data_IF_984377990697
#
_entry.id   IF_984377990697
#
_cell.length_a   1.000
_cell.length_b   1.000
_cell.length_c   1.000
_cell.angle_alpha   90.00
_cell.angle_beta   90.00
_cell.angle_gamma   90.00
#
_symmetry.space_group_name_H-M   'P 1'
#
loop_
_entity.id
_entity.type
_entity.pdbx_description
1 polymer ?
#
# COMPACT_ATOMS: atom_id res chain seq x y z
N UNK A 1 -3.67 -33.65 -62.28
CA UNK A 1 -3.47 -34.65 -61.12
C UNK A 1 -3.26 -34.42 -59.58
N UNK A 2 -3.13 -32.60 -59.42
CA UNK A 2 -2.97 -32.17 -58.39
C UNK A 2 -4.11 -31.78 -58.46
N UNK A 3 -4.99 -31.15 -58.98
CA UNK A 3 -6.06 -30.07 -58.96
C UNK A 3 -7.51 -30.96 -58.17
N UNK A 4 -7.59 -32.38 -58.84
CA UNK A 4 -8.30 -33.75 -58.30
C UNK A 4 -8.16 -33.78 -57.00
N UNK A 5 -6.62 -33.58 -56.66
CA UNK A 5 -6.13 -34.58 -55.48
C UNK A 5 -7.04 -33.39 -54.31
N UNK A 6 -6.55 -32.34 -54.72
CA UNK A 6 -7.03 -30.87 -53.49
C UNK A 6 -8.55 -30.80 -53.93
N UNK A 7 -9.30 -31.11 -54.58
CA UNK A 7 -10.50 -31.16 -54.25
C UNK A 7 -10.86 -32.31 -53.86
N UNK A 8 -10.72 -33.46 -53.87
CA UNK A 8 -10.86 -34.56 -52.91
C UNK A 8 -10.53 -34.24 -51.19
N UNK A 9 -9.40 -33.43 -51.22
CA UNK A 9 -9.20 -33.06 -49.60
C UNK A 9 -9.97 -31.77 -49.61
N UNK A 10 -10.25 -31.23 -50.10
CA UNK A 10 -11.41 -29.91 -49.78
C UNK A 10 -12.61 -30.75 -49.67
N UNK A 11 -13.15 -31.65 -50.48
CA UNK A 11 -14.68 -32.45 -50.37
C UNK A 11 -14.59 -32.88 -48.76
N UNK A 12 -13.58 -33.82 -48.54
CA UNK A 12 -13.14 -34.12 -47.31
C UNK A 12 -13.25 -33.47 -46.47
N UNK A 13 -12.88 -32.05 -46.28
CA UNK A 13 -12.53 -31.61 -45.13
C UNK A 13 -13.84 -31.21 -45.20
N UNK A 14 -14.63 -30.60 -45.80
CA UNK A 14 -15.76 -30.02 -46.24
C UNK A 14 -17.12 -31.20 -45.67
N UNK A 15 -16.78 -31.93 -45.98
CA UNK A 15 -17.59 -33.52 -45.29
C UNK A 15 -17.21 -33.36 -43.75
N UNK A 16 -16.43 -33.32 -43.36
CA UNK A 16 -16.05 -33.53 -42.12
C UNK A 16 -16.53 -32.76 -40.98
N UNK A 17 -16.41 -31.39 -41.79
CA UNK A 17 -17.13 -30.14 -41.30
C UNK A 17 -18.66 -30.32 -41.13
N UNK A 18 -19.39 -30.80 -42.46
CA UNK A 18 -20.83 -30.63 -42.36
C UNK A 18 -21.27 -32.17 -41.38
N UNK A 19 -20.58 -32.98 -41.77
CA UNK A 19 -20.79 -34.27 -40.61
C UNK A 19 -21.05 -33.82 -38.74
N UNK A 20 -20.03 -33.02 -38.48
CA UNK A 20 -20.05 -32.48 -37.37
C UNK A 20 -20.14 -31.23 -36.86
N UNK A 21 -21.31 -30.29 -37.99
CA UNK A 21 -22.60 -29.78 -37.84
C UNK A 21 -23.69 -30.44 -36.69
N UNK A 22 -23.93 -29.66 -35.66
CA UNK A 22 -24.80 -30.43 -34.98
C UNK A 22 -26.56 -30.19 -35.75
N UNK A 23 -26.91 -30.91 -36.03
CA UNK A 23 -28.35 -30.75 -36.08
C UNK A 23 -29.34 -31.03 -34.99
N UNK A 24 -28.76 -31.21 -33.54
CA UNK A 24 -29.00 -31.02 -32.44
C UNK A 24 -28.41 -30.77 -31.63
N UNK A 25 -28.75 -30.78 -29.88
CA UNK A 25 -27.90 -31.04 -28.83
C UNK A 25 -26.70 -32.32 -28.94
N UNK A 26 -25.36 -31.98 -28.85
CA UNK A 26 -24.80 -33.24 -29.07
C UNK A 26 -23.59 -33.39 -27.73
N UNK A 27 -23.81 -31.59 -27.03
CA UNK A 27 -22.70 -32.08 -25.90
C UNK A 27 -24.07 -31.46 -24.92
N UNK A 28 -23.47 -32.12 -23.57
CA UNK A 28 -23.99 -31.56 -22.38
C UNK A 28 -24.27 -29.38 -22.09
N UNK A 29 -23.27 -29.04 -22.81
CA UNK A 29 -23.15 -27.97 -23.06
C UNK A 29 -23.93 -27.04 -24.18
N UNK A 30 -24.86 -27.69 -25.13
CA UNK A 30 -26.02 -27.37 -25.41
C UNK A 30 -27.37 -27.11 -24.25
N UNK A 31 -27.41 -28.04 -23.33
CA UNK A 31 -28.64 -27.45 -22.73
C UNK A 31 -28.51 -26.49 -21.42
N UNK A 32 -27.46 -26.09 -21.37
CA UNK A 32 -27.10 -24.30 -21.16
C UNK A 32 -27.87 -23.93 -21.33
N UNK A 33 -28.52 -22.52 -20.52
CA UNK A 33 -29.47 -21.85 -20.39
C UNK A 33 -29.09 -20.43 -21.67
N UNK A 34 -29.63 -19.91 -22.32
CA UNK A 34 -29.20 -18.80 -23.57
C UNK A 34 -28.27 -17.66 -23.02
N UNK A 35 -28.12 -17.34 -21.63
CA UNK A 35 -27.58 -16.45 -21.11
C UNK A 35 -26.75 -16.97 -20.56
N UNK A 36 -26.07 -18.12 -20.40
CA UNK A 36 -24.87 -18.61 -20.09
C UNK A 36 -24.08 -19.15 -21.18
N UNK A 37 -24.79 -19.10 -21.89
CA UNK A 37 -23.86 -19.64 -23.29
C UNK A 37 -23.75 -18.06 -24.20
N UNK A 38 -24.25 -17.21 -23.76
CA UNK A 38 -23.69 -15.81 -24.43
C UNK A 38 -22.81 -15.27 -23.82
N UNK A 39 -23.24 -16.15 -22.62
CA UNK A 39 -21.69 -15.00 -21.57
C UNK A 39 -20.30 -15.94 -22.32
N UNK A 40 -20.32 -17.37 -22.20
CA UNK A 40 -19.15 -18.24 -22.38
C UNK A 40 -19.11 -17.76 -23.88
N UNK A 41 -19.75 -17.89 -24.81
CA UNK A 41 -19.28 -17.29 -26.05
C UNK A 41 -18.38 -15.64 -26.26
N UNK A 42 -18.86 -14.77 -25.19
CA UNK A 42 -18.45 -13.35 -25.49
C UNK A 42 -17.06 -13.77 -24.80
N UNK A 43 -16.47 -14.78 -23.54
CA UNK A 43 -15.59 -14.85 -23.18
C UNK A 43 -14.29 -15.19 -23.67
N UNK A 44 -14.91 -16.43 -24.41
CA UNK A 44 -14.62 -17.05 -25.72
C UNK A 44 -13.99 -16.14 -27.00
N UNK A 45 -14.57 -15.18 -27.34
CA UNK A 45 -14.51 -14.29 -28.07
C UNK A 45 -13.25 -13.61 -27.62
N UNK A 46 -13.38 -12.97 -26.04
CA UNK A 46 -12.76 -11.86 -25.65
C UNK A 46 -10.61 -12.39 -25.55
N UNK A 47 -10.91 -13.99 -25.72
CA UNK A 47 -9.32 -14.80 -25.06
C UNK A 47 -8.82 -14.82 -26.65
N UNK A 48 -9.66 -15.04 -28.05
CA UNK A 48 -9.42 -15.35 -29.02
C UNK A 48 -9.16 -14.00 -29.73
N UNK A 49 -9.92 -12.64 -29.31
CA UNK A 49 -9.62 -11.34 -30.08
C UNK A 49 -8.33 -11.00 -29.63
N UNK A 50 -7.58 -11.21 -27.92
CA UNK A 50 -6.37 -11.25 -27.21
C UNK A 50 -5.52 -12.09 -27.79
N UNK A 51 -5.52 -13.19 -28.37
CA UNK A 51 -4.73 -14.20 -29.05
C UNK A 51 -4.32 -13.49 -30.28
N UNK A 52 -5.47 -12.82 -30.86
CA UNK A 52 -5.30 -12.59 -32.35
C UNK A 52 -4.16 -11.05 -32.57
N UNK A 53 -4.38 -10.21 -31.25
CA UNK A 53 -3.55 -8.82 -31.03
C UNK A 53 -2.37 -8.92 -30.92
N UNK A 54 -2.21 -10.15 -30.56
CA UNK A 54 -0.65 -10.44 -29.81
C UNK A 54 0.08 -11.49 -31.19
N UNK A 55 -0.45 -11.93 -32.02
CA UNK A 55 -0.28 -12.33 -32.77
C UNK A 55 0.30 -11.40 -33.62
N UNK A 56 -0.74 -10.27 -34.34
CA UNK A 56 -0.45 -9.56 -34.96
C UNK A 56 0.62 -8.53 -34.86
N UNK A 57 0.70 -7.68 -33.12
CA UNK A 57 1.73 -7.42 -32.86
C UNK A 57 3.48 -8.37 -32.87
N UNK A 58 3.50 -9.67 -32.53
CA UNK A 58 4.39 -10.56 -33.35
C UNK A 58 4.79 -10.43 -34.40
N UNK A 59 4.08 -10.45 -35.36
CA UNK A 59 3.88 -10.28 -36.58
C UNK A 59 4.84 -9.17 -37.02
N UNK A 60 3.92 -8.03 -36.27
CA UNK A 60 4.49 -6.60 -36.58
C UNK A 60 5.79 -6.38 -36.18
N UNK A 61 6.18 -6.91 -35.07
CA UNK A 61 7.51 -6.94 -34.57
C UNK A 61 8.75 -7.27 -35.39
N UNK A 62 8.22 -8.64 -36.39
CA UNK A 62 9.27 -9.23 -36.87
C UNK A 62 9.51 -8.68 -38.28
N UNK A 63 8.31 -8.19 -38.54
CA UNK A 63 8.23 -7.32 -39.80
C UNK A 63 8.84 -5.94 -39.53
N UNK A 64 9.24 -5.10 -38.73
CA UNK A 64 9.89 -4.11 -38.20
C UNK A 64 11.02 -4.39 -38.70
N UNK A 65 11.56 -3.27 -39.81
CA UNK A 65 13.09 -3.38 -39.83
C UNK A 65 13.75 -2.05 -39.65
N UNK A 66 13.13 -1.31 -38.29
CA UNK A 66 13.73 0.06 -37.76
C UNK A 66 14.30 -0.21 -36.46
N UNK A 67 15.30 0.18 -36.13
CA UNK A 67 15.98 0.42 -34.74
C UNK A 67 15.41 0.97 -34.07
N UNK A 68 14.91 0.11 -32.68
CA UNK A 68 14.13 1.06 -31.58
C UNK A 68 14.69 2.55 -31.36
N UNK A 69 14.39 3.45 -31.65
CA UNK A 69 14.08 4.55 -31.36
C UNK A 69 14.38 5.01 -30.20
N UNK A 70 13.71 4.79 -28.89
CA UNK A 70 14.01 4.51 -27.09
C UNK A 70 14.17 3.69 -26.98
N UNK A 71 15.01 4.49 -25.57
CA UNK A 71 15.45 3.51 -24.42
C UNK A 71 14.85 2.17 -23.96
N UNK A 72 14.64 0.73 -23.99
CA UNK A 72 13.92 -0.02 -23.45
C UNK A 72 13.52 -0.15 -21.99
N UNK A 73 14.22 1.00 -21.22
CA UNK A 73 13.36 1.60 -20.27
C UNK A 73 12.32 2.91 -19.75
N UNK A 74 12.44 3.24 -21.24
CA UNK A 74 11.21 4.45 -21.25
C UNK A 74 9.65 3.71 -22.00
N UNK A 75 10.27 3.20 -23.21
CA UNK A 75 9.36 2.73 -23.59
C UNK A 75 7.91 1.18 -23.00
N UNK A 76 9.06 0.74 -21.97
CA UNK A 76 8.18 -0.08 -20.33
C UNK A 76 7.55 0.94 -19.86
N UNK A 77 8.31 1.81 -19.44
CA UNK A 77 7.29 2.85 -18.40
C UNK A 77 6.14 3.56 -19.14
N UNK A 78 6.13 3.74 -20.53
CA UNK A 78 5.05 4.40 -21.34
C UNK A 78 4.09 3.34 -21.38
N UNK A 79 4.14 2.05 -21.88
CA UNK A 79 3.58 0.55 -22.08
C UNK A 79 2.60 0.31 -20.60
N UNK A 80 3.82 0.76 -19.34
CA UNK A 80 2.99 0.80 -18.41
C UNK A 80 1.85 1.71 -17.59
N UNK A 81 2.23 3.42 -18.16
CA UNK A 81 1.22 4.05 -18.09
C UNK A 81 0.53 3.85 -18.87
N UNK A 82 0.38 3.72 -19.78
CA UNK A 82 -0.77 3.08 -20.84
C UNK A 82 -2.01 2.17 -20.71
N UNK A 83 -1.24 1.21 -20.12
CA UNK A 83 -2.20 0.46 -19.90
C UNK A 83 -2.59 0.52 -18.49
N UNK A 84 -2.23 1.37 -17.50
CA UNK A 84 -3.13 2.02 -16.37
C UNK A 84 -4.41 2.78 -17.15
N UNK A 85 -3.45 3.33 -17.53
CA UNK A 85 -4.38 4.28 -18.27
C UNK A 85 -5.77 3.74 -18.76
N UNK A 86 -5.45 2.87 -19.95
CA UNK A 86 -7.10 2.35 -19.95
C UNK A 86 -7.65 1.38 -19.25
N UNK A 87 -6.90 0.78 -17.69
CA UNK A 87 -8.00 -0.26 -17.27
C UNK A 87 -8.67 0.91 -16.52
N UNK A 88 -7.89 1.98 -16.12
CA UNK A 88 -8.48 3.06 -15.17
C UNK A 88 -9.85 3.69 -16.27
N UNK A 89 -9.86 3.75 -17.19
CA UNK A 89 -10.67 4.76 -18.38
C UNK A 89 -11.91 3.26 -18.79
N UNK A 90 -11.46 2.29 -18.76
CA UNK A 90 -12.27 1.36 -18.86
C UNK A 90 -12.83 0.90 -17.89
N UNK A 91 -12.68 0.64 -16.78
CA UNK A 91 -13.10 0.60 -15.31
C UNK A 91 -13.88 1.91 -14.67
N UNK A 92 -13.71 2.97 -15.51
CA UNK A 92 -14.91 4.30 -15.47
C UNK A 92 -15.67 4.23 -16.01
N UNK A 93 -15.62 3.74 -17.87
CA UNK A 93 -16.69 3.79 -18.73
C UNK A 93 -17.82 3.09 -18.26
N UNK A 94 -17.06 1.45 -17.53
CA UNK A 94 -17.76 0.72 -16.79
C UNK A 94 -18.73 0.86 -16.05
N UNK A 95 -18.07 1.85 -14.69
CA UNK A 95 -18.88 2.41 -13.41
C UNK A 95 -19.99 3.16 -14.20
N UNK A 96 -19.62 4.33 -14.99
CA UNK A 96 -20.80 5.36 -15.52
C UNK A 96 -21.64 4.76 -16.66
N UNK A 97 -21.55 3.78 -17.37
CA UNK A 97 -22.14 2.60 -17.99
C UNK A 97 -23.52 1.95 -16.63
N UNK A 98 -23.23 1.58 -16.00
CA UNK A 98 -23.59 1.02 -14.64
C UNK A 98 -24.14 2.18 -13.78
N UNK A 99 -23.99 3.08 -14.02
CA UNK A 99 -24.57 4.22 -13.00
C UNK A 99 -25.71 4.71 -14.03
N UNK A 100 -25.81 4.47 -14.83
CA UNK A 100 -26.74 4.93 -16.49
C UNK A 100 -27.68 4.25 -16.25
N UNK A 101 -27.43 2.73 -16.25
CA UNK A 101 -28.40 1.88 -16.19
C UNK A 101 -29.03 1.75 -14.84
N UNK A 102 -28.43 2.26 -13.77
CA UNK A 102 -29.52 2.13 -12.87
C UNK A 102 -30.29 3.53 -12.35
N UNK A 103 -29.70 4.59 -12.79
CA UNK A 103 -30.79 5.73 -13.34
C UNK A 103 -31.30 5.46 -14.03
N UNK A 104 -31.59 4.63 -15.04
CA UNK A 104 -32.09 4.06 -16.01
C UNK A 104 -33.86 3.09 -15.58
N UNK A 105 -32.91 2.58 -14.75
CA UNK A 105 -34.29 1.76 -13.60
C UNK A 105 -34.78 2.60 -13.29
N UNK A 106 -34.06 3.37 -12.27
CA UNK A 106 -35.13 4.01 -11.25
C UNK A 106 -35.82 5.57 -11.83
N UNK A 107 -35.91 5.42 -13.18
CA UNK A 107 -36.80 6.63 -14.05
C UNK A 107 -37.88 5.74 -14.64
N UNK A 108 -38.00 4.54 -14.78
CA UNK A 108 -38.87 3.46 -15.26
C UNK A 108 -38.70 3.41 -16.86
N UNK A 109 -37.57 3.69 -17.57
CA UNK A 109 -37.25 3.93 -18.51
C UNK A 109 -36.67 2.70 -19.35
N UNK A 110 -36.65 1.86 -18.15
CA UNK A 110 -35.67 0.86 -18.25
C UNK A 110 -36.19 -0.86 -16.84
N UNK A 111 -36.41 -2.00 -17.23
CA UNK A 111 -36.19 -2.84 -15.82
C UNK A 111 -37.31 -2.94 -15.46
N UNK A 112 -38.11 -3.52 -14.45
CA UNK A 112 -39.64 -4.04 -13.54
C UNK A 112 -39.39 -3.05 -12.45
N UNK A 113 -40.78 -3.53 -11.65
CA UNK A 113 -40.91 -2.63 -10.60
C UNK A 113 -40.24 -3.27 -9.55
N UNK A 114 -39.86 -4.64 -9.36
CA UNK A 114 -39.16 -5.21 -8.40
C UNK A 114 -37.42 -4.80 -8.16
N UNK A 115 -36.95 -4.20 -9.75
CA UNK A 115 -35.57 -4.21 -9.61
C UNK A 115 -35.70 -2.94 -9.26
N UNK A 116 -36.31 -2.09 -9.34
CA UNK A 116 -36.71 -0.44 -8.60
C UNK A 116 -36.16 -0.80 -7.42
N UNK A 117 -37.79 -1.42 -6.46
CA UNK A 117 -37.74 -1.87 -5.00
C UNK A 117 -36.13 -2.60 -4.67
N UNK A 118 -35.49 -3.16 -4.99
CA UNK A 118 -34.31 -3.52 -5.09
C UNK A 118 -33.45 -2.74 -4.85
N UNK A 119 -33.51 -1.70 -5.56
CA UNK A 119 -32.52 -0.77 -6.00
C UNK A 119 -32.39 0.41 -4.81
N UNK A 120 -33.48 0.75 -4.35
CA UNK A 120 -34.03 1.50 -3.33
C UNK A 120 -33.53 1.00 -1.86
N UNK A 121 -33.67 -0.29 -1.68
CA UNK A 121 -33.43 -0.93 -0.45
C UNK A 121 -31.70 -1.13 -0.40
N UNK A 122 -31.43 -1.23 -1.88
CA UNK A 122 -29.63 -1.07 -1.61
C UNK A 122 -29.32 0.50 -1.48
N UNK A 123 -29.84 1.45 -2.37
CA UNK A 123 -29.35 2.72 -1.85
C UNK A 123 -29.40 2.65 -0.23
N UNK A 124 -31.17 2.82 0.19
CA UNK A 124 -30.60 2.60 1.61
C UNK A 124 -30.37 2.34 3.01
N UNK A 125 -29.54 0.98 2.48
CA UNK A 125 -28.18 0.30 3.18
C UNK A 125 -27.25 0.89 3.34
N UNK A 126 -27.28 1.40 1.93
CA UNK A 126 -25.56 1.99 1.43
C UNK A 126 -25.73 3.80 2.41
N UNK A 127 -26.29 4.02 2.19
CA UNK A 127 -26.74 5.83 2.64
C UNK A 127 -26.98 5.47 4.20
N UNK A 128 -27.25 4.29 4.81
CA UNK A 128 -27.46 4.46 6.56
C UNK A 128 -26.08 4.06 6.83
N UNK A 129 -25.42 2.86 6.29
CA UNK A 129 -24.09 2.63 6.52
C UNK A 129 -22.84 3.99 6.16
N UNK A 130 -23.02 4.59 5.19
CA UNK A 130 -22.24 6.02 4.96
C UNK A 130 -22.66 6.99 6.35
N UNK A 131 -23.74 7.06 6.41
CA UNK A 131 -24.19 8.13 8.17
C UNK A 131 -23.62 7.71 9.11
N UNK A 132 -23.51 5.96 9.50
CA UNK A 132 -23.33 5.62 10.61
C UNK A 132 -21.10 5.84 10.59
N UNK A 133 -20.29 6.03 9.35
CA UNK A 133 -19.17 5.97 9.40
C UNK A 133 -18.84 7.31 9.16
N UNK A 134 -19.67 8.48 9.05
CA UNK A 134 -19.98 10.03 9.05
C UNK A 134 -19.89 10.07 10.53
N UNK A 135 -21.01 9.81 11.42
CA UNK A 135 -20.87 9.66 12.84
C UNK A 135 -19.56 9.43 13.31
N UNK A 136 -19.10 8.02 13.27
CA UNK A 136 -17.78 7.87 13.86
C UNK A 136 -16.68 8.57 13.42
N UNK A 137 -16.52 8.96 11.99
CA UNK A 137 -15.37 10.16 11.57
C UNK A 137 -15.81 11.78 12.75
N UNK A 138 -16.82 12.20 12.83
CA UNK A 138 -16.85 13.08 13.82
C UNK A 138 -16.37 12.77 15.18
N UNK A 139 -16.64 11.68 15.64
CA UNK A 139 -16.21 11.42 17.47
C UNK A 139 -14.86 11.11 16.93
N UNK A 140 -14.59 10.39 15.97
CA UNK A 140 -12.17 10.37 15.70
C UNK A 140 -12.32 11.92 15.85
N UNK A 141 -12.78 12.91 14.82
CA UNK A 141 -12.45 14.09 14.86
C UNK A 141 -12.24 14.68 15.88
N UNK A 142 -13.03 14.71 17.18
CA UNK A 142 -13.40 15.48 18.52
C UNK A 142 -12.50 14.86 19.11
N UNK A 143 -12.20 13.34 19.17
CA UNK A 143 -11.29 12.75 20.32
C UNK A 143 -9.90 13.54 20.01
N UNK A 144 -9.38 13.47 18.83
CA UNK A 144 -8.41 13.85 18.49
C UNK A 144 -7.60 15.61 18.86
N UNK A 145 -9.05 16.22 18.71
CA UNK A 145 -8.80 17.95 19.12
C UNK A 145 -8.95 17.67 20.76
N UNK A 146 -9.74 16.85 21.28
CA UNK A 146 -9.65 16.82 22.76
C UNK A 146 -8.29 15.99 23.27
N UNK A 147 -7.40 14.98 22.72
CA UNK A 147 -6.40 14.79 22.89
C UNK A 147 -4.86 15.57 22.21
N UNK A 148 -5.23 16.61 21.34
CA UNK A 148 -4.53 17.84 21.28
C UNK A 148 -3.97 19.03 22.09
N UNK A 149 -5.36 19.07 23.32
CA UNK A 149 -5.71 19.85 23.97
C UNK A 149 -5.04 19.32 25.25
N UNK A 150 -5.38 18.14 25.52
CA UNK A 150 -4.68 17.44 26.93
C UNK A 150 -3.07 17.11 26.36
N UNK A 151 -2.47 17.18 25.39
CA UNK A 151 -1.20 17.50 25.08
C UNK A 151 -0.74 18.67 25.34
N UNK A 152 -1.41 19.85 24.98
CA UNK A 152 -0.52 21.26 24.80
C UNK A 152 -1.00 21.33 26.49
N UNK A 153 -1.78 21.23 27.37
CA UNK A 153 -1.73 20.85 28.94
C UNK A 153 -0.85 20.63 29.55
N UNK A 154 -0.50 19.12 29.15
CA UNK A 154 0.00 18.27 29.96
C UNK A 154 1.55 19.02 29.70
N UNK A 155 2.35 19.42 28.16
CA UNK A 155 3.38 20.12 28.10
C UNK A 155 3.20 21.59 28.89
N UNK A 156 2.27 22.43 29.04
CA UNK A 156 2.29 23.60 29.92
C UNK A 156 2.53 23.38 31.28
N UNK A 157 1.91 22.27 32.14
CA UNK A 157 2.18 21.80 33.11
C UNK A 157 3.63 21.72 33.41
N UNK A 158 4.16 20.34 32.81
CA UNK A 158 5.32 19.77 32.58
C UNK A 158 6.65 21.02 32.35
N UNK A 159 6.55 22.08 31.89
CA UNK A 159 7.18 23.55 31.80
C UNK A 159 6.79 24.01 32.89
N UNK A 160 5.85 24.54 33.65
CA UNK A 160 5.89 24.90 34.65
C UNK A 160 6.12 24.51 35.84
N UNK A 161 6.28 22.90 35.87
CA UNK A 161 6.74 22.40 36.94
C UNK A 161 8.42 22.21 36.94
N UNK A 162 9.20 22.10 35.55
CA UNK A 162 10.30 21.95 35.49
C UNK A 162 11.26 23.66 35.84
N UNK A 163 10.32 24.96 35.99
CA UNK A 163 10.80 26.37 36.03
C UNK A 163 10.73 26.36 37.49
N UNK A 164 9.58 25.74 37.99
CA UNK A 164 9.54 25.29 39.84
C UNK A 164 10.59 25.16 39.97
N UNK A 165 11.15 23.51 39.37
CA UNK A 165 12.20 22.69 39.81
C UNK A 165 13.78 23.98 39.87
N UNK A 166 13.93 24.60 38.53
CA UNK A 166 14.68 25.38 38.64
C UNK A 166 15.00 26.16 39.66
N UNK A 167 13.69 27.40 40.00
CA UNK A 167 13.67 28.09 40.69
C UNK A 167 14.25 27.65 42.21
N UNK A 168 13.76 26.73 42.92
CA UNK A 168 14.36 25.64 43.97
C UNK A 168 15.46 25.44 44.01
N UNK A 169 16.19 24.99 42.89
CA UNK A 169 17.66 24.46 42.23
C UNK A 169 18.39 25.86 43.25
N UNK A 170 17.97 27.25 42.34
CA UNK A 170 18.56 28.24 42.85
C UNK A 170 18.75 28.49 44.02
N UNK A 171 17.84 28.66 44.09
CA UNK A 171 17.69 29.22 46.15
C UNK A 171 18.27 28.48 46.79
N UNK A 172 18.08 26.72 46.84
CA UNK A 172 19.14 25.58 47.43
C UNK A 172 20.56 26.12 47.04
N UNK A 173 20.62 25.95 45.61
CA UNK A 173 22.44 26.31 45.72
C UNK A 173 22.61 27.99 46.07
N UNK A 174 22.46 28.77 45.95
CA UNK A 174 22.97 30.04 46.70
C UNK A 174 22.75 29.96 48.26
N UNK A 175 21.73 29.38 48.81
CA UNK A 175 22.06 28.99 50.62
C UNK A 175 23.52 27.99 51.01
N UNK A 176 23.65 27.19 49.48
CA UNK A 176 24.66 26.14 50.06
C UNK A 176 25.73 26.51 49.73
N UNK A 177 26.33 27.45 48.76
CA UNK A 177 27.10 28.41 48.72
C UNK A 177 27.69 28.98 50.17
N UNK A 178 26.51 29.79 50.69
CA UNK A 178 26.46 31.25 51.30
C UNK A 178 26.83 29.66 53.19
N UNK A 179 26.72 28.83 53.35
CA UNK A 179 26.47 28.17 54.34
C UNK A 179 28.20 27.43 54.13
N UNK A 180 28.12 26.57 53.37
CA UNK A 180 29.44 25.50 52.74
C UNK A 180 29.64 25.64 51.29
N UNK A 181 30.76 26.50 51.54
CA UNK A 181 31.50 26.86 49.61
C UNK A 181 32.02 25.43 49.55
N UNK A 182 33.09 24.67 50.12
CA UNK A 182 33.62 23.87 49.52
C UNK A 182 32.32 22.45 48.89
N UNK A 183 31.73 22.54 49.79
CA UNK A 183 30.72 21.08 49.27
C UNK A 183 29.54 21.79 48.12
N UNK A 184 29.63 22.81 47.81
CA UNK A 184 29.16 23.67 46.72
C UNK A 184 29.98 23.50 45.24
N UNK A 185 31.20 23.47 45.67
CA UNK A 185 32.65 23.35 44.31
C UNK A 185 32.78 21.46 44.24
N UNK A 186 32.14 20.73 44.93
CA UNK A 186 32.24 19.33 44.87
C UNK A 186 30.84 18.66 44.22
N UNK A 187 29.51 19.28 44.59
CA UNK A 187 28.80 19.12 43.70
C UNK A 187 28.60 19.72 42.03
N UNK A 188 29.25 21.06 42.16
CA UNK A 188 29.48 21.29 41.00
C UNK A 188 30.46 20.05 40.08
N UNK A 189 31.19 19.76 40.36
CA UNK A 189 32.27 18.92 39.96
C UNK A 189 31.66 17.63 39.63
N UNK A 190 30.79 16.89 40.77
CA UNK A 190 29.60 15.61 40.43
C UNK A 190 28.77 16.16 39.08
N UNK A 191 27.99 17.09 39.32
CA UNK A 191 27.49 17.63 38.01
C UNK A 191 27.66 17.70 36.95
N UNK A 192 28.81 17.89 36.91
CA UNK A 192 30.09 18.12 35.21
C UNK A 192 30.16 16.28 34.92
N UNK A 193 31.15 15.34 35.59
CA UNK A 193 30.80 14.11 35.42
C UNK A 193 29.55 13.69 34.93
N UNK A 194 28.46 13.99 35.46
CA UNK A 194 26.71 13.20 35.28
C UNK A 194 26.61 14.26 34.48
N UNK A 195 26.81 15.01 33.96
CA UNK A 195 26.25 15.81 32.55
C UNK A 195 27.47 15.29 31.06
N UNK A 196 28.86 14.59 31.45
CA UNK A 196 29.77 14.09 30.38
C UNK A 196 29.05 12.97 30.14
N UNK A 197 28.50 11.35 31.80
CA UNK A 197 28.06 10.51 31.22
C UNK A 197 27.02 10.47 30.02
N UNK A 198 26.13 11.63 30.67
CA UNK A 198 24.62 11.67 29.64
C UNK A 198 25.03 12.02 28.35
N UNK A 199 26.17 12.64 28.00
CA UNK A 199 26.53 13.17 26.74
C UNK A 199 26.99 11.95 25.98
N UNK A 200 28.25 11.43 26.92
CA UNK A 200 28.44 9.90 26.39
C UNK A 200 27.23 8.80 26.03
N UNK A 201 26.58 8.80 26.75
CA UNK A 201 24.95 7.67 26.75
C UNK A 201 24.39 8.26 25.06
N UNK A 202 24.12 9.68 25.35
CA UNK A 202 23.10 9.89 23.80
C UNK A 202 23.73 9.60 23.19
N UNK A 203 25.73 10.27 22.46
CA UNK A 203 26.80 9.68 21.52
C UNK A 203 26.36 8.50 21.22
N UNK A 204 26.39 7.41 22.14
CA UNK A 204 26.35 5.95 22.14
C UNK A 204 24.87 5.36 21.59
N UNK A 205 23.89 5.92 21.86
CA UNK A 205 22.98 5.74 21.25
C UNK A 205 22.86 6.38 20.13
N UNK A 206 22.90 7.46 19.68
CA UNK A 206 23.01 8.14 18.01
C UNK A 206 24.45 6.92 17.46
N UNK A 207 25.15 6.36 18.05
CA UNK A 207 25.69 5.51 17.04
C UNK A 207 25.77 4.43 16.00
N UNK A 208 24.59 3.87 17.97
CA UNK A 208 24.03 2.30 17.30
C UNK A 208 23.03 3.16 16.06
N UNK A 209 22.11 4.07 16.36
CA UNK A 209 21.45 4.17 15.11
C UNK A 209 21.58 4.25 14.29
N UNK A 210 22.76 5.26 14.03
CA UNK A 210 23.22 5.84 12.33
C UNK A 210 23.90 4.60 11.88
N UNK A 211 24.74 3.73 12.91
CA UNK A 211 25.81 2.86 12.57
C UNK A 211 25.04 1.34 12.77
N UNK A 212 23.74 1.10 12.67
CA UNK A 212 23.03 -0.19 13.14
C UNK A 212 23.71 -1.40 11.71
N UNK A 213 24.04 -1.38 10.48
CA UNK A 213 24.41 -1.79 9.48
C UNK A 213 25.98 -2.44 9.40
N UNK A 214 26.51 -1.32 9.98
CA UNK A 214 28.47 -1.56 10.56
C UNK A 214 28.25 -1.96 12.02
N UNK A 215 27.32 -2.18 12.57
CA UNK A 215 27.39 -3.08 13.96
C UNK A 215 27.71 -4.53 13.17
N UNK A 216 26.56 -4.57 12.40
CA UNK A 216 26.70 -6.23 12.00
C UNK A 216 27.99 -6.81 10.98
N UNK A 217 28.49 -5.92 10.67
CA UNK A 217 29.70 -5.74 9.85
C UNK A 217 30.74 -6.40 9.76
N UNK A 218 31.35 -5.08 11.32
CA UNK A 218 32.63 -5.26 12.04
C UNK A 218 32.40 -5.44 13.23
N UNK A 219 33.22 -6.70 13.28
CA UNK A 219 33.62 -6.91 15.02
C UNK A 219 33.93 -5.95 15.87
N UNK A 220 34.46 -4.61 15.30
CA UNK A 220 35.49 -3.90 16.04
C UNK A 220 34.42 -3.18 16.53
N UNK A 221 33.58 -2.45 15.93
CA UNK A 221 32.55 -1.14 16.42
C UNK A 221 31.48 -2.10 17.65
N UNK A 222 31.26 -3.64 17.27
CA UNK A 222 30.63 -4.38 18.60
C UNK A 222 31.41 -4.44 20.00
N UNK A 223 32.99 -4.87 19.81
CA UNK A 223 34.21 -4.45 20.96
C UNK A 223 34.11 -3.15 21.27
N UNK A 224 34.07 -1.77 20.52
CA UNK A 224 33.89 -0.68 21.01
C UNK A 224 32.54 -0.58 21.76
N UNK A 225 31.51 -0.79 21.87
CA UNK A 225 30.46 -0.59 22.57
C UNK A 225 30.31 -1.71 24.20
N UNK A 226 31.24 -2.79 23.91
CA UNK A 226 31.55 -3.65 25.09
C UNK A 226 32.03 -3.07 25.91
N UNK A 227 33.54 -2.42 25.79
CA UNK A 227 34.26 -1.56 26.22
C UNK A 227 33.17 0.00 27.00
N UNK A 228 32.21 0.51 26.88
CA UNK A 228 31.68 0.91 27.84
C UNK A 228 30.05 0.43 27.83
N UNK A 229 30.02 -0.69 28.12
CA UNK A 229 29.11 -1.65 28.72
C UNK A 229 28.46 -0.92 30.57
N UNK A 230 28.94 -0.30 30.83
CA UNK A 230 28.53 0.16 32.49
C UNK A 230 27.81 1.68 31.93
N UNK A 231 28.01 2.16 30.59
CA UNK A 231 27.01 3.14 30.40
C UNK A 231 25.76 2.78 29.63
N UNK A 232 25.69 1.39 28.72
CA UNK A 232 24.47 1.44 28.26
C UNK A 232 24.46 -0.27 27.98
N UNK A 233 23.08 -0.60 28.53
CA UNK A 233 22.89 -2.75 29.03
C UNK A 233 23.02 -2.76 27.26
N UNK A 234 23.52 -4.21 27.18
CA UNK A 234 23.51 -4.82 25.67
C UNK A 234 22.41 -5.36 25.14
N UNK A 235 21.11 -5.55 25.82
CA UNK A 235 19.87 -6.37 26.09
C UNK A 235 19.17 -4.55 25.29
N UNK A 236 19.72 -3.42 25.90
CA UNK A 236 18.81 -2.12 25.08
C UNK A 236 19.12 -2.00 23.81
N UNK A 237 20.66 -2.17 23.70
CA UNK A 237 21.50 -2.44 22.20
C UNK A 237 20.57 -3.01 20.98
N UNK A 238 20.17 -4.24 21.54
CA UNK A 238 19.95 -5.36 20.61
C UNK A 238 18.50 -5.51 20.49
N UNK A 239 17.71 -4.62 21.11
CA UNK A 239 16.37 -4.13 21.23
C UNK A 239 16.49 -3.20 20.19
N UNK A 240 16.80 -2.29 20.30
CA UNK A 240 17.23 -0.89 19.67
C UNK A 240 17.43 -1.13 18.02
N UNK A 241 18.67 -2.47 17.55
CA UNK A 241 18.96 -2.52 16.57
C UNK A 241 17.66 -3.49 15.17
N UNK A 242 17.13 -4.28 16.40
CA UNK A 242 16.03 -4.49 15.77
C UNK A 242 14.80 -4.36 15.76
N UNK A 243 14.40 -3.34 16.46
CA UNK A 243 13.33 -2.21 16.43
C UNK A 243 13.09 -1.83 15.00
N UNK A 244 14.32 -1.20 14.81
CA UNK A 244 14.54 -0.82 13.48
C UNK A 244 14.77 -1.35 12.20
N UNK A 245 14.48 -2.61 12.00
CA UNK A 245 14.49 -3.60 10.83
C UNK A 245 12.69 -3.76 10.71
N UNK A 246 12.39 -3.79 11.85
CA UNK A 246 10.68 -4.11 11.45
C UNK A 246 9.99 -2.92 11.47
N UNK A 247 10.32 -1.70 11.13
CA UNK A 247 9.84 -0.29 10.85
C UNK A 247 10.25 -0.41 9.16
N UNK A 248 11.30 -1.42 9.18
CA UNK A 248 11.63 -1.39 7.24
C UNK A 248 10.49 -2.29 6.63
N UNK A 249 10.57 -3.99 7.08
CA UNK A 249 9.83 -4.63 6.62
C UNK A 249 7.96 -4.21 6.90
N UNK A 250 8.07 -3.19 7.17
CA UNK A 250 6.33 -2.98 7.51
C UNK A 250 5.97 -1.75 6.36
N UNK A 251 7.52 -1.18 6.07
CA UNK A 251 7.55 -0.16 4.78
C UNK A 251 7.95 -0.27 3.47
N UNK A 252 8.48 -1.76 3.29
CA UNK A 252 8.50 -2.53 1.90
C UNK A 252 7.38 -3.69 1.51
N UNK A 253 6.43 -3.78 2.42
CA UNK A 253 5.56 -4.57 1.90
C UNK A 253 3.88 -3.73 1.49
#
# INVERSE_FOLDING_TARGET
MSEFRDLINAVACLNKSVSNFPIGAISIEDFKPIEEKITATRELLKCLNAKLLILKAQHDFYTATEEPVEDLRDTVTNLHEATASSLITNTAIKLCLHSHSIQAILEGKEGNSDMQRKIYAYMRKLFSLNDNILIIQKEIDNAIKEQLELKIQCRNALFEHKQFLKEQEEICNKKLKEMNPELAINKEKINRTIRNINIMQKLIVNFIAASNHMLYKDPFFVQMLEEHRELVNIETVLKMSQNNFKSKEDKSS
#
